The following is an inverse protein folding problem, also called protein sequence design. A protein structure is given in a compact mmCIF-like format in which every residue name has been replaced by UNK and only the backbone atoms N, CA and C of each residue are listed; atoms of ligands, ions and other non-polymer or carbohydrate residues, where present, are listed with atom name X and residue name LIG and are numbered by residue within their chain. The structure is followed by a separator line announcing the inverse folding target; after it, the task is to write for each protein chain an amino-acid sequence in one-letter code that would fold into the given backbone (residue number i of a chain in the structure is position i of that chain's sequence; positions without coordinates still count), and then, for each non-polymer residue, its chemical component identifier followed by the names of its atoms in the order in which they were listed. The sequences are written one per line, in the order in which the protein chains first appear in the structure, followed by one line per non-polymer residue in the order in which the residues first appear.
data_IF_182220267146
#
_entry.id   IF_182220267146
#
_cell.length_a   1.000
_cell.length_b   1.000
_cell.length_c   1.000
_cell.angle_alpha   90.00
_cell.angle_beta   90.00
_cell.angle_gamma   90.00
#
_symmetry.space_group_name_H-M   'P 1'
#
loop_
_entity.id
_entity.type
_entity.pdbx_description
1 polymer ?
#
# COMPACT_ATOMS: atom_id res chain seq x y z
N UNK A 1 -2.36 6.92 16.79
CA UNK A 1 -2.39 7.05 15.46
C UNK A 1 -3.70 6.13 14.54
N UNK A 2 -4.49 6.27 13.99
CA UNK A 2 -5.21 5.61 13.09
C UNK A 2 -4.53 4.75 12.57
N UNK A 3 -4.49 3.21 11.94
CA UNK A 3 -4.00 3.00 11.16
C UNK A 3 -4.63 3.24 9.62
N UNK A 4 -3.31 3.18 8.56
CA UNK A 4 -3.88 3.87 6.96
C UNK A 4 -4.48 2.26 6.65
N UNK A 5 -5.60 2.65 5.45
CA UNK A 5 -6.05 1.32 5.18
C UNK A 5 -6.23 1.22 3.74
N UNK A 6 -5.94 0.30 3.08
CA UNK A 6 -6.04 -0.08 1.50
C UNK A 6 -6.57 -1.38 1.52
N UNK A 7 -6.54 -1.75 -0.44
CA UNK A 7 -7.23 -2.92 -0.46
C UNK A 7 -6.05 -3.09 -1.93
N UNK A 8 -6.53 -4.29 -2.45
CA UNK A 8 -5.83 -4.98 -3.46
C UNK A 8 -7.31 -4.73 -4.41
N UNK A 9 -6.99 -3.92 -5.72
CA UNK A 9 -8.08 -4.02 -7.00
C UNK A 9 -7.29 -4.86 -8.19
N UNK A 10 -7.90 -5.59 -8.39
CA UNK A 10 -7.32 -6.42 -9.71
C UNK A 10 -5.96 -6.81 -9.39
N UNK A 11 -5.72 -7.71 -8.11
CA UNK A 11 -4.41 -7.51 -8.15
C UNK A 11 -2.99 -5.95 -7.57
N UNK A 12 -3.35 -5.00 -7.72
CA UNK A 12 -2.69 -4.03 -7.74
C UNK A 12 -3.59 -3.51 -6.48
N UNK A 13 -2.39 -3.01 -5.53
CA UNK A 13 -2.78 -2.82 -4.26
C UNK A 13 -2.82 -0.61 -4.14
N UNK A 14 -4.02 -0.78 -3.14
CA UNK A 14 -4.43 0.71 -3.43
C UNK A 14 -4.48 1.39 -2.10
N UNK A 15 -3.89 2.48 -1.33
CA UNK A 15 -4.33 3.45 -0.71
C UNK A 15 -5.94 3.75 -0.43
N UNK A 16 -6.59 3.52 0.82
CA UNK A 16 -8.06 4.30 0.49
C UNK A 16 -7.80 5.62 0.59
N UNK A 17 -8.69 6.22 -0.30
CA UNK A 17 -8.95 7.50 -0.68
C UNK A 17 -9.61 8.16 0.08
N UNK A 18 -9.21 9.79 0.06
CA UNK A 18 -9.63 10.70 1.08
C UNK A 18 -11.13 10.53 0.96
N UNK A 19 -11.81 10.50 -0.30
CA UNK A 19 -13.15 10.57 -0.93
C UNK A 19 -13.70 9.47 -1.10
N UNK A 20 -14.40 8.40 -1.03
CA UNK A 20 -14.87 7.82 -1.89
C UNK A 20 -16.14 7.72 -2.37
N UNK A 21 -16.54 7.80 -3.56
CA UNK A 21 -17.56 7.18 -4.32
C UNK A 21 -18.57 6.10 -4.41
N UNK A 22 -19.27 5.88 -3.66
CA UNK A 22 -20.12 4.34 -3.39
C UNK A 22 -20.66 4.00 -4.66
N UNK A 23 -20.81 2.59 -4.82
CA UNK A 23 -21.69 2.47 -6.53
C UNK A 23 -23.04 3.40 -6.38
N UNK A 24 -23.61 2.94 -5.28
CA UNK A 24 -24.80 3.98 -5.27
C UNK A 24 -24.68 5.82 -5.55
N UNK A 25 -23.68 6.22 -5.80
CA UNK A 25 -23.44 7.33 -6.75
C UNK A 25 -22.87 8.40 -5.28
N UNK A 26 -23.02 8.03 -3.86
CA UNK A 26 -22.83 8.86 -2.60
C UNK A 26 -21.23 8.68 -2.44
N UNK A 27 -20.84 10.15 -2.25
CA UNK A 27 -19.57 10.06 -1.89
C UNK A 27 -19.14 10.05 -0.42
N UNK A 28 -18.56 9.39 0.24
CA UNK A 28 -17.76 9.65 1.53
C UNK A 28 -17.04 10.60 1.80
N UNK A 29 -17.06 11.76 2.76
CA UNK A 29 -15.97 12.34 3.03
C UNK A 29 -14.55 11.88 3.67
N UNK A 30 -13.72 12.08 3.49
CA UNK A 30 -12.68 12.08 4.99
C UNK A 30 -12.81 10.41 4.90
N UNK A 31 -12.97 9.60 4.05
CA UNK A 31 -13.31 8.17 4.13
C UNK A 31 -12.25 6.86 4.94
N UNK A 32 -10.95 7.92 4.22
CA UNK A 32 -9.59 7.24 5.00
C UNK A 32 -9.47 6.97 6.69
N UNK A 33 -10.75 8.12 6.98
CA UNK A 33 -10.60 7.79 8.51
C UNK A 33 -11.95 7.31 9.27
N UNK A 34 -12.71 6.59 8.17
CA UNK A 34 -14.10 6.35 8.56
C UNK A 34 -13.84 4.71 8.81
N UNK A 35 -13.21 4.31 9.78
CA UNK A 35 -13.25 2.53 9.81
C UNK A 35 -14.36 1.94 9.76
N UNK A 36 -15.39 2.27 9.64
CA UNK A 36 -16.78 1.54 9.62
C UNK A 36 -16.72 1.21 7.91
N UNK A 37 -17.45 2.34 7.16
CA UNK A 37 -17.16 2.48 6.15
C UNK A 37 -15.78 1.77 5.31
N UNK A 38 -14.72 1.89 5.82
CA UNK A 38 -13.45 1.23 5.23
C UNK A 38 -13.84 -0.13 4.92
N UNK A 39 -13.95 -1.16 6.12
CA UNK A 39 -14.46 -2.12 6.69
C UNK A 39 -15.57 -2.77 5.51
N UNK A 40 -16.33 -1.92 5.83
CA UNK A 40 -17.56 -2.35 4.75
C UNK A 40 -17.46 -2.59 3.20
N UNK A 41 -16.34 -1.57 2.55
CA UNK A 41 -16.21 -1.41 1.59
C UNK A 41 -14.91 -2.58 1.09
N UNK A 42 -14.17 -3.41 1.97
CA UNK A 42 -13.23 -4.19 1.61
C UNK A 42 -12.29 -3.51 1.87
N UNK A 43 -11.86 -2.12 2.63
CA UNK A 43 -10.32 -1.75 3.14
C UNK A 43 -10.08 -2.62 4.67
N UNK A 44 -8.81 -2.62 3.91
CA UNK A 44 -7.94 -3.51 5.45
C UNK A 44 -6.77 -2.75 6.54
N UNK A 45 -7.18 -2.77 7.63
CA UNK A 45 -6.35 -2.16 7.61
C UNK A 45 -4.52 -2.78 7.58
N UNK A 46 -3.63 -1.20 7.21
CA UNK A 46 -2.14 -1.81 6.54
C UNK A 46 -1.16 -1.70 8.08
N UNK A 47 -0.70 -2.60 7.93
CA UNK A 47 1.08 -2.74 9.10
C UNK A 47 1.96 -1.98 7.98
N UNK A 48 2.98 -1.04 8.26
CA UNK A 48 4.25 -0.26 7.94
C UNK A 48 4.97 -0.82 8.40
N UNK A 49 6.27 -1.03 7.41
CA UNK A 49 7.74 -1.96 8.29
C UNK A 49 8.51 -0.17 7.53
N UNK A 50 9.21 0.07 8.68
CA UNK A 50 10.15 1.02 8.30
C UNK A 50 11.32 0.42 7.53
N UNK A 51 11.89 1.23 6.48
CA UNK A 51 12.55 0.60 5.28
C UNK A 51 13.91 0.31 5.96
N UNK A 52 14.45 -0.58 5.65
CA UNK A 52 15.80 -1.26 5.94
C UNK A 52 17.05 -0.54 5.34
N UNK A 53 18.17 -0.58 6.20
CA UNK A 53 19.19 -0.35 5.70
C UNK A 53 19.72 -0.93 4.15
N UNK A 54 19.77 -0.09 3.51
CA UNK A 54 20.32 -0.98 2.37
C UNK A 54 21.87 0.03 1.58
N UNK A 55 22.31 -0.50 0.34
CA UNK A 55 23.21 0.65 -0.23
C UNK A 55 22.61 1.02 -1.35
N UNK A 56 21.76 2.28 -1.56
CA UNK A 56 21.45 2.94 -2.03
C UNK A 56 21.75 2.97 -3.68
N UNK A 57 23.90 2.87 -3.50
CA UNK A 57 24.67 3.25 -5.21
C UNK A 57 24.33 1.47 -5.57
N UNK A 58 24.06 0.84 -5.21
CA UNK A 58 24.35 -0.98 -5.62
C UNK A 58 22.69 -1.72 -5.73
N UNK A 59 21.43 -0.99 -4.78
CA UNK A 59 20.62 -1.87 -4.35
C UNK A 59 19.36 -1.01 -4.40
N UNK A 60 18.31 -1.45 -4.36
CA UNK A 60 17.03 -0.53 -4.17
C UNK A 60 16.22 -1.06 -3.25
N UNK A 61 15.34 -0.84 -2.38
CA UNK A 61 14.39 -0.82 -1.99
C UNK A 61 12.60 -1.05 -2.18
N UNK A 62 12.56 -2.18 -2.85
CA UNK A 62 10.77 -1.65 -3.02
C UNK A 62 9.85 -2.08 -2.23
N UNK A 63 9.05 -1.31 -2.36
CA UNK A 63 7.81 -2.03 -1.57
C UNK A 63 6.80 -3.25 -1.56
N UNK A 64 6.76 -3.98 -0.77
CA UNK A 64 6.00 -4.70 -1.65
C UNK A 64 4.39 -4.99 -0.41
N UNK A 65 3.62 -5.03 -0.95
CA UNK A 65 2.47 -5.23 -0.01
C UNK A 65 1.45 -7.06 -0.21
N UNK A 66 1.22 -7.64 1.68
CA UNK A 66 0.51 -8.74 0.85
C UNK A 66 -0.70 -8.76 1.91
N UNK A 67 -1.39 -9.41 1.52
CA UNK A 67 -2.69 -9.84 2.85
C UNK A 67 -2.31 -10.95 3.50
N UNK A 68 -2.46 -10.37 4.51
CA UNK A 68 -2.61 -11.78 5.96
C UNK A 68 -3.91 -11.56 6.88
N UNK A 69 -4.52 -12.58 6.41
CA UNK A 69 -6.06 -12.31 7.17
C UNK A 69 -6.73 -11.05 6.65
N UNK A 70 -6.94 -10.76 7.84
CA UNK A 70 -7.69 -9.47 7.86
C UNK A 70 -7.08 -8.32 7.71
N UNK A 71 -6.27 -8.15 7.41
CA UNK A 71 -4.91 -6.63 7.33
C UNK A 71 -4.17 -7.05 6.17
N UNK A 72 -3.28 -6.03 5.42
CA UNK A 72 -2.19 -5.99 5.11
C UNK A 72 -1.01 -5.47 5.82
N UNK A 73 0.50 -6.19 5.02
CA UNK A 73 1.37 -6.00 5.64
C UNK A 73 2.21 -4.99 4.27
N UNK A 74 2.87 -4.39 5.27
CA UNK A 74 3.97 -3.66 4.12
C UNK A 74 5.38 -4.10 4.26
N UNK A 75 5.66 -4.58 3.47
CA UNK A 75 7.39 -5.03 3.03
C UNK A 75 8.18 -4.64 2.56
N UNK A 76 9.30 -4.62 2.69
CA UNK A 76 10.63 -3.94 1.73
C UNK A 76 11.33 -4.85 1.06
N UNK A 77 11.59 -4.93 -0.16
CA UNK A 77 12.48 -6.17 -0.61
C UNK A 77 13.16 -5.41 -1.45
N UNK A 78 14.72 -5.98 -0.83
CA UNK A 78 16.19 -5.45 -1.01
C UNK A 78 16.54 -5.80 -2.55
N UNK A 79 16.80 -5.21 -3.57
CA UNK A 79 17.21 -5.93 -5.16
C UNK A 79 18.45 -5.12 -5.33
N UNK A 80 19.16 -5.70 -6.29
CA UNK A 80 19.84 -4.93 -7.39
C UNK A 80 19.93 -4.35 -7.53
N UNK A 81 20.17 -3.03 -8.20
CA UNK A 81 19.84 -2.15 -9.21
C UNK A 81 20.17 -2.75 -10.89
N UNK A 82 19.53 -3.24 -11.07
CA UNK A 82 19.29 -3.59 -12.69
C UNK A 82 19.05 -2.65 -13.93
N UNK A 83 18.44 -1.90 -13.19
CA UNK A 83 18.40 -0.09 -14.24
C UNK A 83 19.80 0.34 -14.38
N UNK A 84 20.85 0.60 -13.32
CA UNK A 84 22.02 0.77 -13.56
C UNK A 84 22.80 0.05 -14.46
N UNK A 85 22.73 -1.00 -14.21
CA UNK A 85 23.48 -2.41 -15.17
C UNK A 85 23.12 -2.26 -16.25
N UNK A 86 21.82 -2.01 -16.64
CA UNK A 86 21.23 -1.94 -18.06
C UNK A 86 22.03 -0.67 -18.94
N UNK A 87 21.76 0.14 -17.63
CA UNK A 87 22.37 1.62 -18.26
C UNK A 87 23.90 1.59 -18.85
N UNK A 88 24.83 0.64 -18.36
CA UNK A 88 26.28 0.86 -18.96
C UNK A 88 26.02 -0.22 -20.27
N UNK A 89 24.95 -0.52 -20.66
CA UNK A 89 24.96 -1.14 -21.95
C UNK A 89 25.22 -0.12 -22.83
#
# INVERSE_FOLDING_TARGET
MPNRYGKFVDGVFEWAPINYVTPEGRTICNFYRKEKYLREYGYLPVETTPCPNYDYELQEAVEIYRQDGDKIIQEWEIRPLEGGENAAD
#
